data_IF_467754769803
#
_entry.id   IF_467754769803
#
_cell.length_a   1.000
_cell.length_b   1.000
_cell.length_c   1.000
_cell.angle_alpha   90.00
_cell.angle_beta   90.00
_cell.angle_gamma   90.00
#
_symmetry.space_group_name_H-M   'P 1'
#
loop_
_entity.id
_entity.type
_entity.pdbx_description
1 polymer ?
#
# COMPACT_ATOMS: atom_id res chain seq x y z
N UNK A 1 3.00 42.10 8.04
CA UNK A 1 3.40 40.89 6.79
C UNK A 1 4.17 40.05 7.56
N UNK A 2 5.02 39.84 8.59
CA UNK A 2 5.74 39.32 8.89
C UNK A 2 5.54 38.12 9.60
N UNK A 3 4.13 38.38 10.58
CA UNK A 3 3.34 37.79 11.07
C UNK A 3 2.45 36.70 9.78
N UNK A 4 1.99 36.90 8.87
CA UNK A 4 1.50 36.19 8.28
C UNK A 4 2.14 35.90 7.44
N UNK A 5 3.44 36.03 6.95
CA UNK A 5 4.63 35.02 6.21
C UNK A 5 4.49 33.76 7.00
N UNK A 6 4.88 34.42 8.49
CA UNK A 6 5.53 33.06 9.44
C UNK A 6 4.21 32.09 9.74
N UNK A 7 2.67 32.27 9.85
CA UNK A 7 1.72 31.88 9.58
C UNK A 7 1.34 30.73 8.38
N UNK A 8 1.93 31.64 7.37
CA UNK A 8 1.75 30.49 5.89
C UNK A 8 2.75 29.63 5.52
N UNK A 9 4.11 29.90 6.08
CA UNK A 9 5.54 28.78 6.62
C UNK A 9 4.83 28.00 7.13
N UNK A 10 4.47 28.28 8.17
CA UNK A 10 4.01 27.07 9.70
C UNK A 10 3.39 26.15 8.78
N UNK A 11 2.08 27.03 7.78
CA UNK A 11 0.88 25.76 7.35
C UNK A 11 1.39 25.19 6.62
N UNK A 12 2.33 25.53 5.70
CA UNK A 12 2.70 24.85 4.43
C UNK A 12 3.91 23.75 5.13
N UNK A 13 4.46 24.23 6.18
CA UNK A 13 5.54 22.87 6.69
C UNK A 13 4.61 21.75 7.21
N UNK A 14 3.25 22.08 7.50
CA UNK A 14 2.27 21.29 8.40
C UNK A 14 1.55 19.97 7.59
N UNK A 15 1.54 20.34 6.05
CA UNK A 15 0.87 19.98 4.77
C UNK A 15 2.25 19.34 4.42
N UNK A 16 3.31 19.84 4.32
CA UNK A 16 4.59 18.73 3.78
C UNK A 16 4.57 17.51 4.85
N UNK A 17 4.57 17.74 5.99
CA UNK A 17 4.80 16.46 7.04
C UNK A 17 3.29 15.64 6.96
N UNK A 18 2.66 16.18 6.83
CA UNK A 18 1.19 15.21 6.56
C UNK A 18 1.42 14.41 5.20
N UNK A 19 1.81 15.35 3.83
CA UNK A 19 2.19 14.60 3.08
C UNK A 19 3.21 13.64 2.91
N UNK A 20 4.25 13.64 3.32
CA UNK A 20 5.13 13.01 3.59
C UNK A 20 5.06 11.72 4.24
N UNK A 21 3.76 12.01 4.81
CA UNK A 21 3.30 10.52 5.98
C UNK A 21 2.81 9.23 4.88
N UNK A 22 2.17 10.18 4.09
CA UNK A 22 0.86 9.18 3.44
C UNK A 22 1.61 7.77 2.88
N UNK A 23 0.71 6.83 3.31
CA UNK A 23 1.31 5.40 2.63
C UNK A 23 0.19 5.11 1.65
N UNK A 24 0.24 4.39 0.34
CA UNK A 24 -0.62 3.96 -0.05
C UNK A 24 -0.56 1.96 -0.04
N UNK A 25 -1.87 1.17 0.16
CA UNK A 25 -1.47 -0.01 0.43
C UNK A 25 -2.44 -0.63 -1.17
N UNK A 26 -2.61 -1.92 -1.80
CA UNK A 26 -2.99 -2.28 -2.39
C UNK A 26 -3.60 -3.65 -2.10
N UNK A 27 -4.91 -4.02 -2.31
CA UNK A 27 -5.41 -5.82 -1.92
C UNK A 27 -5.46 -5.76 -3.81
N UNK A 28 -4.69 -6.45 -4.13
CA UNK A 28 -4.95 -7.31 -5.46
C UNK A 28 -5.39 -8.49 -5.50
N UNK A 29 -6.79 -8.61 -6.22
CA UNK A 29 -7.38 -9.94 -5.93
C UNK A 29 -7.15 -10.66 -7.58
N UNK A 30 -6.52 -11.71 -7.14
CA UNK A 30 -7.11 -12.68 -8.71
C UNK A 30 -8.01 -12.81 -9.05
N UNK A 31 -8.55 -14.09 -10.20
CA UNK A 31 -9.58 -14.70 -10.69
C UNK A 31 -10.25 -15.57 -9.53
N UNK A 32 -9.63 -16.33 -8.57
CA UNK A 32 -9.74 -16.80 -7.80
C UNK A 32 -10.07 -16.52 -5.92
N UNK A 33 -10.22 -15.01 -6.75
CA UNK A 33 -10.41 -14.56 -5.04
C UNK A 33 -9.46 -14.42 -3.92
N UNK A 34 -8.43 -14.93 -4.28
CA UNK A 34 -7.03 -14.30 -3.48
C UNK A 34 -6.50 -13.21 -3.78
N UNK A 35 -6.15 -13.19 -2.53
CA UNK A 35 -5.29 -11.79 -2.51
C UNK A 35 -3.62 -11.81 -2.47
N UNK A 36 -2.78 -11.12 -2.93
CA UNK A 36 -1.58 -10.89 -3.48
C UNK A 36 -1.15 -10.05 -1.72
N UNK A 37 -0.01 -10.99 -1.17
CA UNK A 37 0.88 -10.55 0.20
C UNK A 37 2.70 -10.68 -0.16
N UNK A 38 2.95 -9.91 0.20
CA UNK A 38 4.17 -10.09 -0.07
C UNK A 38 5.17 -10.17 1.16
N UNK A 39 6.18 -11.34 2.29
CA UNK A 39 6.62 -11.17 3.15
C UNK A 39 7.99 -10.02 3.21
N UNK A 40 7.82 -9.53 4.01
CA UNK A 40 9.26 -8.31 4.30
C UNK A 40 10.43 -9.00 4.94
N UNK A 41 11.33 -8.31 4.10
CA UNK A 41 12.83 -9.27 4.67
C UNK A 41 13.30 -8.99 5.87
N UNK A 42 14.55 -8.65 6.15
CA UNK A 42 15.51 -8.27 7.33
C UNK A 42 15.70 -6.50 7.18
N UNK A 43 15.77 -6.65 5.60
CA UNK A 43 16.21 -4.97 5.00
C UNK A 43 15.41 -4.32 6.14
N UNK A 44 13.84 -4.66 6.42
CA UNK A 44 13.37 -3.59 7.44
C UNK A 44 13.55 -4.68 8.95
N UNK A 45 13.69 -3.29 9.66
CA UNK A 45 14.21 -3.32 10.92
C UNK A 45 13.01 -3.50 11.79
N UNK A 46 11.75 -3.23 10.74
CA UNK A 46 10.78 -3.41 11.87
C UNK A 46 9.78 -4.49 10.68
N UNK A 47 9.04 -5.23 11.42
CA UNK A 47 8.18 -6.38 11.02
C UNK A 47 8.34 -7.33 9.83
N UNK A 48 9.96 -7.33 10.10
CA UNK A 48 10.84 -9.15 9.68
C UNK A 48 9.31 -9.93 9.87
N UNK A 49 9.81 -10.44 8.19
CA UNK A 49 8.86 -11.89 8.60
C UNK A 49 7.37 -11.98 8.60
N UNK A 50 6.89 -10.55 8.91
CA UNK A 50 5.53 -10.61 8.23
C UNK A 50 4.64 -10.27 6.97
N UNK A 51 3.94 -10.74 7.05
CA UNK A 51 3.13 -11.08 5.21
C UNK A 51 2.47 -8.84 5.24
N UNK A 52 2.79 -8.33 4.30
CA UNK A 52 2.54 -7.20 3.72
C UNK A 52 1.70 -7.17 2.73
N UNK A 53 0.82 -6.06 2.62
CA UNK A 53 0.46 -5.67 1.39
C UNK A 53 1.48 -4.84 0.47
N UNK A 54 1.24 -5.33 -0.58
CA UNK A 54 2.28 -4.31 -2.02
C UNK A 54 1.80 -2.46 -1.66
N UNK A 55 2.66 -1.89 -2.32
CA UNK A 55 2.75 -0.32 -2.01
C UNK A 55 3.27 0.22 -0.61
N UNK A 56 3.61 1.33 -0.62
CA UNK A 56 4.32 1.81 0.61
C UNK A 56 4.49 3.54 0.52
N UNK A 57 5.45 4.18 0.98
CA UNK A 57 5.32 5.58 1.12
C UNK A 57 5.31 6.28 -0.16
N UNK A 58 3.99 7.25 -0.22
CA UNK A 58 3.96 8.62 -1.13
C UNK A 58 4.47 9.65 -1.24
N UNK A 59 5.38 10.23 -2.20
CA UNK A 59 5.97 11.43 -2.26
C UNK A 59 5.82 12.62 -1.58
N UNK A 60 5.78 13.61 -1.36
CA UNK A 60 5.24 14.72 -1.42
C UNK A 60 5.39 15.33 -2.56
N UNK A 61 3.78 15.68 -3.09
CA UNK A 61 3.60 16.43 -4.32
C UNK A 61 2.94 15.17 -5.59
N UNK A 62 3.73 14.08 -4.81
CA UNK A 62 3.01 12.84 -5.92
C UNK A 62 1.60 12.26 -5.53
N UNK A 63 0.62 12.61 -7.14
CA UNK A 63 -0.63 11.57 -6.49
C UNK A 63 -0.47 10.68 -5.64
N UNK A 64 -1.70 10.19 -5.04
CA UNK A 64 -1.75 9.14 -4.25
C UNK A 64 -1.84 7.51 -5.16
N UNK A 65 -2.28 7.68 -5.82
CA UNK A 65 -2.27 6.63 -7.30
C UNK A 65 -0.86 6.60 -8.01
N UNK A 66 -0.41 7.29 -8.23
CA UNK A 66 0.67 7.67 -9.06
C UNK A 66 1.96 7.16 -7.89
N UNK A 67 2.08 7.26 -6.51
CA UNK A 67 2.70 6.55 -5.59
C UNK A 67 2.90 5.22 -5.42
N UNK A 68 1.10 5.05 -5.19
CA UNK A 68 0.89 3.47 -5.41
C UNK A 68 1.69 2.67 -6.16
N UNK A 69 1.24 3.06 -7.95
CA UNK A 69 1.78 1.76 -8.92
C UNK A 69 3.22 2.09 -8.87
N UNK A 70 3.69 3.35 -8.39
CA UNK A 70 5.51 3.12 -8.38
C UNK A 70 5.65 2.26 -7.20
N UNK A 71 5.27 2.49 -6.19
CA UNK A 71 5.76 1.80 -5.15
C UNK A 71 5.72 -0.31 -5.66
N UNK A 72 4.36 -0.38 -6.20
CA UNK A 72 3.99 -1.88 -7.03
C UNK A 72 4.80 -2.19 -7.99
N UNK A 73 5.30 -1.35 -8.78
CA UNK A 73 6.43 -1.56 -9.72
C UNK A 73 7.81 -1.87 -9.31
N UNK A 74 7.94 -1.03 -7.84
CA UNK A 74 9.14 -1.17 -7.33
C UNK A 74 9.14 -2.35 -6.88
N UNK A 75 8.23 -3.22 -5.98
CA UNK A 75 8.25 -4.28 -5.10
C UNK A 75 7.96 -5.33 -6.20
N UNK A 76 7.58 -5.44 -7.11
CA UNK A 76 6.88 -6.23 -7.57
C UNK A 76 6.90 -6.58 -9.16
N UNK A 77 7.24 -5.92 -9.91
CA UNK A 77 7.61 -5.53 -11.33
C UNK A 77 6.41 -5.43 -11.75
N UNK A 78 5.44 -5.47 -11.20
CA UNK A 78 4.22 -5.59 -11.90
C UNK A 78 3.66 -3.98 -12.44
N UNK A 79 3.08 -3.75 -13.74
CA UNK A 79 2.20 -2.61 -13.95
C UNK A 79 1.15 -2.28 -13.79
N UNK A 80 0.46 -2.10 -12.80
CA UNK A 80 -1.05 -1.42 -12.14
C UNK A 80 -1.66 -0.70 -12.86
N UNK A 81 -2.68 -0.51 -13.46
CA UNK A 81 -3.59 0.60 -14.45
C UNK A 81 -4.40 0.95 -13.63
N UNK A 82 -5.10 0.26 -12.87
CA UNK A 82 -6.14 0.88 -12.54
C UNK A 82 -6.52 0.31 -11.07
N UNK A 83 -6.99 1.03 -9.91
CA UNK A 83 -7.48 1.18 -8.67
C UNK A 83 -8.12 1.48 -7.94
N UNK A 84 -8.58 1.46 -7.44
CA UNK A 84 -9.83 2.48 -6.62
C UNK A 84 -9.86 2.13 -4.96
N UNK A 85 -9.65 3.66 -4.45
CA UNK A 85 -9.92 3.75 -2.80
C UNK A 85 -11.10 3.20 -2.44
N UNK A 86 -10.17 2.26 -1.46
CA UNK A 86 -11.65 1.24 -0.81
C UNK A 86 -11.76 2.07 0.68
N UNK A 87 -10.46 2.17 1.58
CA UNK A 87 -10.54 2.86 2.41
C UNK A 87 -9.58 3.11 3.57
N UNK A 88 -9.68 4.34 4.07
CA UNK A 88 -8.30 5.24 4.42
C UNK A 88 -8.65 4.77 6.06
N UNK A 89 -7.42 4.71 6.95
CA UNK A 89 -7.25 4.60 7.93
C UNK A 89 -5.92 5.46 8.53
N UNK A 90 -6.00 6.76 9.29
CA UNK A 90 -5.30 7.74 9.47
C UNK A 90 -4.67 8.67 7.81
N UNK A 91 -3.17 7.75 7.98
CA UNK A 91 -2.37 7.97 6.59
C UNK A 91 -2.09 6.87 5.73
N UNK A 92 -2.99 6.39 5.84
CA UNK A 92 -2.61 4.41 5.38
C UNK A 92 -4.33 4.57 4.15
N UNK A 93 -3.91 4.71 3.19
CA UNK A 93 -4.90 4.49 2.59
C UNK A 93 -4.85 3.21 1.16
N UNK A 94 -6.23 2.40 1.36
CA UNK A 94 -5.76 1.43 1.13
C UNK A 94 -7.09 1.14 -0.06
N UNK A 95 -6.30 0.24 -1.23
CA UNK A 95 -6.73 0.36 -2.63
C UNK A 95 -7.38 -1.08 -2.85
N UNK A 96 -8.06 -1.10 -3.69
CA UNK A 96 -8.54 -2.54 -4.56
C UNK A 96 -8.23 -2.43 -5.85
N UNK A 97 -7.67 -3.43 -6.56
CA UNK A 97 -7.67 -3.79 -7.89
C UNK A 97 -7.42 -5.60 -8.17
N UNK A 98 -7.51 -5.83 -9.30
CA UNK A 98 -7.80 -6.99 -9.99
C UNK A 98 -6.18 -7.03 -10.69
N UNK A 99 -5.42 -8.16 -9.98
CA UNK A 99 -4.82 -8.88 -10.93
C UNK A 99 -5.27 -9.79 -11.92
N UNK A 100 -4.69 -9.39 -13.21
CA UNK A 100 -5.05 -9.89 -14.65
C UNK A 100 -3.82 -10.52 -14.93
N UNK A 101 -2.56 -10.30 -15.39
CA UNK A 101 -1.47 -10.74 -15.50
C UNK A 101 0.06 -10.35 -15.31
N UNK A 102 0.88 -11.04 -14.98
CA UNK A 102 2.51 -10.64 -15.17
C UNK A 102 2.89 -11.20 -14.13
N UNK A 103 4.30 -11.41 -14.34
CA UNK A 103 5.18 -11.66 -13.79
C UNK A 103 5.64 -11.02 -12.39
N UNK A 104 5.68 -11.66 -11.43
CA UNK A 104 6.46 -11.05 -10.13
C UNK A 104 7.95 -11.80 -9.76
N UNK A 105 8.28 -10.03 -9.73
CA UNK A 105 9.71 -10.12 -9.67
C UNK A 105 10.27 -9.25 -8.32
N UNK A 106 10.18 -9.88 -7.22
CA UNK A 106 10.56 -9.36 -5.63
C UNK A 106 12.07 -7.77 -5.92
N UNK A 107 11.45 -7.24 -5.09
CA UNK A 107 12.55 -6.59 -4.59
C UNK A 107 13.44 -6.91 -3.35
N UNK A 108 14.64 -6.53 -2.77
CA UNK A 108 15.38 -7.19 -2.10
C UNK A 108 14.81 -6.38 -0.70
N UNK A 109 13.57 -6.02 -0.72
CA UNK A 109 12.58 -5.88 0.73
C UNK A 109 11.63 -6.86 1.08
N UNK A 110 11.07 -7.93 -0.32
CA UNK A 110 10.80 -8.47 0.06
C UNK A 110 11.16 -9.97 -0.45
N UNK A 111 10.69 -11.71 0.67
CA UNK A 111 11.81 -12.71 -0.08
C UNK A 111 10.85 -13.57 -0.75
N UNK A 112 9.44 -13.38 -0.23
CA UNK A 112 8.62 -14.14 -1.18
C UNK A 112 7.05 -13.43 -0.97
N UNK A 113 6.49 -13.93 -2.78
CA UNK A 113 4.82 -13.27 -2.91
C UNK A 113 4.03 -14.74 -2.61
N UNK A 114 3.05 -14.93 -2.20
CA UNK A 114 1.71 -15.88 -2.48
C UNK A 114 0.14 -14.90 -2.39
N UNK A 115 -0.46 -15.69 -3.50
CA UNK A 115 -1.74 -15.23 -3.53
C UNK A 115 -2.29 -16.46 -2.27
N UNK A 116 -3.27 -15.64 -1.43
CA UNK A 116 -4.17 -16.52 0.05
C UNK A 116 -5.64 -16.25 -0.50
N UNK A 117 -6.28 -16.98 -0.02
CA UNK A 117 -7.77 -16.77 0.45
C UNK A 117 -7.91 -16.18 1.36
N UNK A 118 -8.02 -14.48 1.74
CA UNK A 118 -7.64 -14.18 3.28
C UNK A 118 -9.06 -14.49 3.89
N UNK A 119 -10.22 -15.13 3.54
CA UNK A 119 -11.03 -15.60 4.41
C UNK A 119 -10.47 -17.15 5.15
N UNK A 120 -9.31 -17.67 4.84
CA UNK A 120 -8.94 -18.84 5.48
C UNK A 120 -7.85 -18.60 6.18
N UNK A 121 -7.38 -16.94 6.36
CA UNK A 121 -6.80 -16.77 7.63
C UNK A 121 -7.35 -16.91 8.96
N UNK A 122 -6.94 -17.49 10.23
CA UNK A 122 -6.76 -17.55 11.47
C UNK A 122 -6.50 -16.34 12.12
N UNK A 123 -6.87 -14.95 12.68
CA UNK A 123 -6.41 -14.39 14.02
C UNK A 123 -5.77 -13.26 12.55
N UNK A 124 -6.51 -12.79 11.63
CA UNK A 124 -6.02 -12.34 10.59
C UNK A 124 -5.31 -10.71 11.50
N UNK A 125 -4.41 -10.31 10.63
CA UNK A 125 -3.84 -8.89 11.19
C UNK A 125 -4.42 -7.85 10.70
N UNK A 126 -4.29 -7.02 10.83
CA UNK A 126 -4.81 -5.34 10.15
C UNK A 126 -5.17 -5.62 9.11
N UNK A 127 -3.50 -5.65 8.38
CA UNK A 127 -3.46 -5.63 6.78
C UNK A 127 -4.70 -6.76 5.87
N UNK A 128 -4.46 -7.99 6.97
CA UNK A 128 -5.09 -9.16 6.37
C UNK A 128 -6.61 -8.63 6.76
N UNK A 129 -7.18 -7.99 7.58
CA UNK A 129 -8.48 -7.64 7.57
C UNK A 129 -9.41 -7.01 6.76
N UNK A 130 -8.33 -6.13 6.55
CA UNK A 130 -8.45 -5.18 5.07
C UNK A 130 -8.98 -5.97 3.91
N UNK A 131 -8.42 -6.67 3.24
CA UNK A 131 -8.08 -7.67 2.40
C UNK A 131 -9.36 -8.89 2.73
N UNK A 132 -9.52 -8.99 3.81
CA UNK A 132 -11.57 -9.54 3.75
C UNK A 132 -12.28 -8.95 3.29
N UNK A 133 -12.30 -7.99 4.10
CA UNK A 133 -13.40 -6.86 3.68
C UNK A 133 -13.13 -6.58 2.13
N UNK A 134 -12.49 -6.39 1.61
CA UNK A 134 -12.41 -6.27 0.07
C UNK A 134 -13.06 -7.34 -0.73
N UNK A 135 -12.88 -8.69 -0.03
CA UNK A 135 -13.10 -9.98 -0.62
C UNK A 135 -14.88 -10.17 -0.36
N UNK A 136 -14.96 -9.75 0.81
CA UNK A 136 -16.21 -9.59 1.10
C UNK A 136 -17.58 -8.74 0.12
N UNK A 137 -17.09 -7.41 0.14
CA UNK A 137 -17.62 -7.04 -0.83
C UNK A 137 -17.56 -6.78 -2.66
N UNK A 138 -17.15 -7.90 -3.29
CA UNK A 138 -16.90 -8.22 -4.43
C UNK A 138 -18.08 -8.90 -4.50
#
# INVERSE_FOLDING_TARGET
>A
MQKLLSKWRLFLKENEEKDSKREAKIVLVNQNKEVLFLKRTNYHKKHAGEWDLPGGHVHVGEELLDGLFREVEEETGLTIKRARLFKKMDNLHFFEGVYEQGKIILSNEHSEHKFIDPLSIENPSKFEKVAIEVIESV
#
